data_IF_399503296207
#
_entry.id   IF_399503296207
#
_cell.length_a   1.000
_cell.length_b   1.000
_cell.length_c   1.000
_cell.angle_alpha   90.00
_cell.angle_beta   90.00
_cell.angle_gamma   90.00
#
_symmetry.space_group_name_H-M   'P 1'
#
loop_
_entity.id
_entity.type
_entity.pdbx_description
1 polymer ?
#
# COMPACT_ATOMS: atom_id res chain seq x y z
N UNK A 1 -44.38 -20.51 -65.35
CA UNK A 1 -45.60 -19.60 -64.73
C UNK A 1 -45.37 -19.40 -63.74
N UNK A 2 -44.84 -18.33 -63.33
CA UNK A 2 -44.90 -17.33 -62.14
C UNK A 2 -45.49 -17.46 -60.62
N UNK A 3 -45.81 -17.46 -59.50
CA UNK A 3 -46.19 -16.85 -58.54
C UNK A 3 -45.65 -16.67 -57.49
N UNK A 4 -45.75 -14.93 -57.53
CA UNK A 4 -44.72 -14.51 -56.68
C UNK A 4 -45.61 -14.66 -55.51
N UNK A 5 -45.00 -14.59 -54.30
CA UNK A 5 -45.42 -13.82 -53.13
C UNK A 5 -44.73 -13.61 -52.25
N UNK A 6 -45.21 -12.46 -52.32
CA UNK A 6 -44.85 -11.01 -51.26
C UNK A 6 -45.07 -11.41 -49.63
N UNK A 7 -44.18 -11.57 -49.22
CA UNK A 7 -44.28 -11.72 -47.14
C UNK A 7 -43.87 -9.89 -47.14
N UNK A 8 -44.77 -9.17 -46.39
CA UNK A 8 -44.32 -8.29 -45.45
C UNK A 8 -43.73 -7.78 -44.13
N UNK A 9 -43.38 -7.47 -43.99
CA UNK A 9 -42.36 -7.25 -42.68
C UNK A 9 -43.50 -6.93 -41.54
N UNK A 10 -43.07 -8.09 -40.74
CA UNK A 10 -43.82 -8.32 -39.39
C UNK A 10 -43.85 -7.19 -38.13
N UNK A 11 -44.24 -6.48 -37.97
CA UNK A 11 -44.42 -5.60 -36.86
C UNK A 11 -44.08 -6.31 -35.87
N UNK A 12 -43.49 -6.39 -34.64
CA UNK A 12 -42.97 -6.82 -33.27
C UNK A 12 -43.88 -5.57 -32.38
N UNK A 13 -45.11 -5.89 -31.56
CA UNK A 13 -45.23 -4.68 -30.80
C UNK A 13 -44.18 -4.50 -29.31
N UNK A 14 -43.65 -3.30 -29.70
CA UNK A 14 -43.14 -2.81 -28.67
C UNK A 14 -43.67 -2.98 -26.95
N UNK A 15 -42.75 -3.71 -26.55
CA UNK A 15 -43.82 -4.14 -24.99
C UNK A 15 -43.53 -2.88 -24.52
N UNK A 16 -44.49 -2.74 -23.45
CA UNK A 16 -44.10 -1.63 -22.49
C UNK A 16 -43.45 -1.92 -21.03
N UNK A 17 -42.32 -1.13 -21.09
CA UNK A 17 -42.28 -0.82 -18.98
C UNK A 17 -40.56 -1.28 -19.24
N UNK A 18 -39.53 -1.09 -19.31
CA UNK A 18 -38.38 -0.40 -18.38
C UNK A 18 -38.81 -0.62 -16.80
N UNK A 19 -38.85 -1.66 -16.45
CA UNK A 19 -38.28 -2.19 -15.05
C UNK A 19 -37.45 -1.41 -14.56
N UNK A 20 -36.97 0.08 -13.66
CA UNK A 20 -35.98 -0.07 -13.02
C UNK A 20 -34.99 -1.03 -12.63
N UNK A 21 -33.84 -1.50 -13.77
CA UNK A 21 -33.06 -2.13 -13.04
C UNK A 21 -32.21 -2.18 -12.25
N UNK A 22 -32.20 -2.52 -10.12
CA UNK A 22 -31.70 -2.42 -9.46
C UNK A 22 -29.93 -2.06 -10.09
N UNK A 23 -29.41 -1.37 -9.84
CA UNK A 23 -27.92 -1.40 -9.88
C UNK A 23 -27.24 -2.61 -9.48
N UNK A 24 -26.77 -3.32 -10.68
CA UNK A 24 -26.12 -4.65 -10.30
C UNK A 24 -24.89 -4.33 -9.44
N UNK A 25 -24.44 -4.86 -8.34
CA UNK A 25 -23.10 -4.50 -8.01
C UNK A 25 -22.06 -4.85 -9.08
N UNK A 26 -21.66 -3.21 -9.34
CA UNK A 26 -20.48 -3.11 -9.98
C UNK A 26 -19.50 -4.21 -9.08
N UNK A 27 -19.05 -5.37 -10.07
CA UNK A 27 -18.17 -6.09 -9.24
C UNK A 27 -17.07 -5.22 -9.31
N UNK A 28 -16.15 -4.91 -8.08
CA UNK A 28 -15.00 -4.49 -7.73
C UNK A 28 -14.05 -5.25 -8.96
N UNK A 29 -12.96 -4.10 -9.86
CA UNK A 29 -12.39 -4.92 -10.76
C UNK A 29 -11.22 -4.35 -9.86
N UNK A 30 -11.11 -5.67 -9.08
CA UNK A 30 -9.32 -5.97 -8.38
C UNK A 30 -8.54 -5.96 -9.29
N UNK A 31 -7.77 -4.99 -9.39
CA UNK A 31 -6.36 -5.41 -10.65
C UNK A 31 -5.80 -6.50 -10.37
N UNK A 32 -5.69 -7.39 -11.45
CA UNK A 32 -5.12 -8.72 -11.12
C UNK A 32 -4.25 -8.79 -10.58
N UNK A 33 -3.47 -8.04 -10.89
CA UNK A 33 -1.53 -8.35 -10.37
C UNK A 33 -1.30 -8.37 -8.42
N UNK A 34 -2.96 -7.70 -7.77
CA UNK A 34 -3.42 -7.59 -6.61
C UNK A 34 -3.78 -8.52 -5.86
N UNK A 35 -4.18 -9.43 -6.87
CA UNK A 35 -4.85 -10.49 -6.39
C UNK A 35 -3.82 -12.19 -5.70
N UNK A 36 -2.79 -11.70 -5.59
CA UNK A 36 -1.71 -12.58 -5.31
C UNK A 36 -1.51 -12.47 -3.74
N UNK A 37 -1.78 -11.29 -3.39
CA UNK A 37 -2.03 -10.32 -2.09
C UNK A 37 -2.78 -10.79 -0.78
N UNK A 38 -4.29 -11.82 -1.82
CA UNK A 38 -5.07 -12.07 -0.45
C UNK A 38 -4.85 -12.88 0.58
N UNK A 39 -3.41 -14.18 -0.43
CA UNK A 39 -3.09 -15.10 0.74
C UNK A 39 -1.31 -14.88 0.80
N UNK A 40 -1.00 -15.11 2.26
CA UNK A 40 0.34 -14.90 2.59
C UNK A 40 1.03 -15.58 1.43
N UNK A 41 2.28 -15.28 1.06
CA UNK A 41 3.15 -16.16 0.72
C UNK A 41 3.81 -17.19 1.38
N UNK A 42 3.82 -18.22 0.58
CA UNK A 42 4.48 -19.40 1.14
C UNK A 42 6.15 -19.45 1.83
N UNK A 43 6.15 -19.72 2.64
CA UNK A 43 7.16 -19.68 3.26
C UNK A 43 8.42 -20.42 2.67
N UNK A 44 9.77 -19.82 2.36
CA UNK A 44 11.09 -20.09 1.93
C UNK A 44 11.36 -21.55 2.22
N UNK A 45 11.31 -22.24 3.58
CA UNK A 45 11.63 -23.58 3.99
C UNK A 45 10.82 -24.79 2.93
N UNK A 46 9.39 -23.81 2.85
CA UNK A 46 8.51 -25.35 2.53
C UNK A 46 9.21 -25.46 0.98
N UNK A 47 9.76 -24.25 -0.07
CA UNK A 47 9.67 -24.21 -1.16
C UNK A 47 10.96 -24.32 -1.69
N UNK A 48 11.77 -24.34 -0.70
CA UNK A 48 13.14 -24.75 -1.19
C UNK A 48 13.63 -26.12 -0.87
N UNK A 49 14.44 -26.69 -1.69
CA UNK A 49 14.53 -28.47 -1.79
C UNK A 49 15.95 -28.54 -0.59
N UNK A 50 14.62 -29.40 0.30
CA UNK A 50 15.76 -30.50 1.38
C UNK A 50 16.99 -30.84 1.39
N UNK A 51 17.84 -30.36 -0.20
CA UNK A 51 18.95 -30.65 -0.24
C UNK A 51 19.47 -29.12 0.06
N UNK A 52 18.91 -28.28 -0.45
CA UNK A 52 19.30 -27.29 -0.36
C UNK A 52 19.89 -26.49 1.23
N UNK A 53 18.79 -27.12 1.90
CA UNK A 53 18.39 -26.66 3.49
C UNK A 53 19.34 -27.41 4.21
N UNK A 54 20.10 -28.37 4.11
CA UNK A 54 20.82 -29.42 4.49
C UNK A 54 22.04 -28.96 4.76
N UNK A 55 22.19 -27.73 3.66
CA UNK A 55 23.47 -27.57 3.33
C UNK A 55 23.54 -26.15 4.51
N UNK A 56 22.62 -25.55 4.65
CA UNK A 56 23.16 -24.50 5.60
C UNK A 56 23.44 -24.26 6.32
N UNK A 57 24.56 -23.80 6.84
CA UNK A 57 24.82 -23.21 8.19
C UNK A 57 23.68 -22.54 9.12
N UNK A 58 24.05 -22.67 10.54
CA UNK A 58 23.26 -21.78 11.34
C UNK A 58 23.15 -20.32 11.07
N UNK A 59 23.93 -19.59 10.86
CA UNK A 59 24.02 -18.25 10.76
C UNK A 59 23.64 -18.07 9.07
N UNK A 60 23.67 -18.56 8.04
CA UNK A 60 23.09 -18.54 6.70
C UNK A 60 21.68 -18.63 6.71
N UNK A 61 21.56 -19.68 7.47
CA UNK A 61 19.99 -20.36 7.75
C UNK A 61 19.28 -18.66 8.66
N UNK A 62 19.53 -18.23 9.38
CA UNK A 62 19.40 -17.10 9.98
C UNK A 62 19.08 -16.27 9.40
N UNK A 63 19.94 -15.91 8.42
CA UNK A 63 20.12 -14.87 7.21
C UNK A 63 18.60 -15.01 6.34
N UNK A 64 18.67 -16.23 5.97
CA UNK A 64 17.46 -16.26 4.97
C UNK A 64 15.74 -16.14 5.49
N UNK A 65 15.89 -16.45 7.25
CA UNK A 65 14.88 -15.96 7.90
C UNK A 65 14.51 -14.93 7.54
N UNK A 66 15.91 -14.03 8.13
CA UNK A 66 15.35 -12.68 8.27
C UNK A 66 14.89 -11.91 6.77
N UNK A 67 15.74 -12.28 5.74
CA UNK A 67 15.70 -12.40 4.30
C UNK A 67 13.62 -12.29 3.62
N UNK A 68 13.50 -13.32 4.52
CA UNK A 68 12.07 -14.04 4.24
C UNK A 68 10.94 -13.49 4.75
N UNK A 69 11.75 -12.66 6.12
CA UNK A 69 10.83 -11.59 7.08
C UNK A 69 10.56 -10.54 6.23
N UNK A 70 11.47 -9.66 5.13
CA UNK A 70 11.76 -8.83 4.53
C UNK A 70 10.76 -9.15 3.67
N UNK A 71 10.50 -9.61 2.77
CA UNK A 71 9.86 -10.53 1.92
C UNK A 71 8.05 -10.54 2.12
N UNK A 72 7.90 -11.44 3.50
CA UNK A 72 6.54 -11.72 3.97
C UNK A 72 6.04 -10.42 4.31
N UNK A 73 6.99 -9.18 5.07
CA UNK A 73 6.04 -7.92 5.60
C UNK A 73 6.41 -7.07 4.42
N UNK A 74 6.98 -6.86 3.30
CA UNK A 74 6.66 -6.27 2.60
C UNK A 74 5.25 -7.48 1.31
N UNK A 75 5.25 -8.04 1.11
CA UNK A 75 3.82 -8.64 0.75
C UNK A 75 2.96 -8.03 1.66
N UNK A 76 2.85 -8.45 2.92
CA UNK A 76 1.99 -7.87 4.10
C UNK A 76 1.43 -6.01 3.90
N UNK A 77 2.63 -5.46 3.29
CA UNK A 77 2.18 -3.93 3.51
C UNK A 77 1.56 -3.87 2.09
N UNK A 78 1.99 -4.55 0.74
CA UNK A 78 1.56 -4.04 0.15
C UNK A 78 0.16 -4.04 -0.41
N UNK A 79 -0.34 -5.10 0.73
CA UNK A 79 -1.59 -5.65 0.62
C UNK A 79 -2.13 -4.80 1.40
N UNK A 80 -2.32 -4.34 2.73
CA UNK A 80 -2.69 -3.27 3.43
C UNK A 80 -3.15 -1.87 2.49
N UNK A 81 -1.76 -1.59 1.91
CA UNK A 81 -2.01 0.14 0.93
C UNK A 81 -2.97 -0.33 0.08
N UNK A 82 -3.17 -1.69 -0.51
CA UNK A 82 -3.76 -1.85 -1.28
C UNK A 82 -5.85 -2.03 -1.29
N UNK A 83 -5.69 -2.36 0.29
CA UNK A 83 -6.72 -2.52 1.28
C UNK A 83 -7.33 -0.65 1.44
N UNK A 84 -6.37 -0.02 1.84
CA UNK A 84 -6.71 1.89 1.72
C UNK A 84 -7.22 1.91 0.37
N UNK A 85 -6.11 1.77 -0.88
CA UNK A 85 -7.04 2.34 -2.57
C UNK A 85 -8.23 1.64 -2.06
N UNK A 86 -8.51 0.21 -2.70
CA UNK A 86 -9.77 -0.30 -3.08
C UNK A 86 -11.12 -0.52 -1.85
N UNK A 87 -10.45 -0.37 -0.23
CA UNK A 87 -11.64 -0.09 0.28
C UNK A 87 -12.41 1.32 0.81
N UNK A 88 -11.44 2.03 0.72
CA UNK A 88 -11.54 3.22 1.06
C UNK A 88 -11.54 4.74 -0.20
N UNK A 89 -10.16 4.75 -0.67
CA UNK A 89 -10.01 5.92 -1.53
C UNK A 89 -10.63 5.75 -2.90
N UNK A 90 -10.61 4.43 -3.52
CA UNK A 90 -11.79 4.72 -4.37
C UNK A 90 -12.91 4.55 -4.68
N UNK A 91 -13.84 3.58 -4.03
CA UNK A 91 -15.11 3.87 -3.34
C UNK A 91 -15.54 5.01 -2.99
N UNK A 92 -14.90 5.94 -1.83
CA UNK A 92 -14.86 7.35 -1.33
C UNK A 92 -15.62 8.36 -3.07
N UNK A 93 -13.80 8.06 -3.71
CA UNK A 93 -14.22 8.94 -5.14
C UNK A 93 -15.68 8.77 -5.67
N UNK A 94 -15.75 6.91 -5.93
CA UNK A 94 -16.68 6.28 -6.88
C UNK A 94 -18.38 6.74 -6.39
N UNK A 95 -18.35 7.32 -4.66
CA UNK A 95 -19.83 7.92 -4.06
C UNK A 95 -19.72 9.00 -4.04
N UNK A 96 -18.79 9.63 -4.69
CA UNK A 96 -18.94 11.32 -4.46
C UNK A 96 -18.77 11.51 -2.95
N UNK A 97 -18.78 10.69 -2.11
CA UNK A 97 -18.67 10.97 -0.46
C UNK A 97 -17.34 12.44 -0.43
N UNK A 98 -16.05 11.68 -1.53
CA UNK A 98 -14.77 12.55 -1.18
C UNK A 98 -14.93 13.14 -2.78
N UNK A 99 -13.99 14.61 -3.12
CA UNK A 99 -13.62 15.08 -4.16
C UNK A 99 -12.49 14.21 -4.42
N UNK A 100 -11.76 14.31 -6.09
CA UNK A 100 -10.46 13.89 -6.16
C UNK A 100 -9.74 14.77 -5.43
N UNK A 101 -9.94 16.00 -5.16
CA UNK A 101 -8.84 16.95 -4.62
C UNK A 101 -8.80 16.88 -3.16
N UNK A 102 -9.87 16.77 -2.71
CA UNK A 102 -10.17 15.99 -1.20
C UNK A 102 -9.01 14.72 -1.10
N UNK A 103 -9.39 13.90 -1.55
CA UNK A 103 -8.50 12.49 -2.14
C UNK A 103 -7.04 12.49 -2.18
N UNK A 104 -6.94 13.52 -2.78
CA UNK A 104 -5.29 13.81 -3.00
C UNK A 104 -4.99 14.63 -1.88
N UNK A 105 -5.46 15.56 -0.78
CA UNK A 105 -4.91 16.17 -0.03
C UNK A 105 -5.22 15.22 1.25
N UNK A 106 -5.67 13.50 1.43
CA UNK A 106 -5.93 12.73 2.43
C UNK A 106 -5.16 11.85 2.61
N UNK A 107 -5.09 11.44 1.25
CA UNK A 107 -4.06 10.21 0.55
C UNK A 107 -2.78 10.50 -0.60
N UNK A 108 -2.09 11.75 0.04
CA UNK A 108 -1.41 11.89 -1.17
C UNK A 108 -0.39 11.12 -1.80
N UNK A 109 -0.58 10.78 -3.32
CA UNK A 109 0.35 9.97 -3.86
C UNK A 109 0.23 8.33 -3.78
N UNK A 110 -1.09 8.27 -3.29
CA UNK A 110 -1.49 6.76 -2.53
C UNK A 110 -1.14 5.81 -3.81
N UNK A 111 -1.52 5.79 -5.19
CA UNK A 111 -0.88 5.35 -6.00
C UNK A 111 0.28 4.96 -6.54
N UNK A 112 1.15 5.75 -6.53
CA UNK A 112 2.75 5.94 -6.82
C UNK A 112 2.87 4.98 -5.50
N UNK A 113 2.86 5.28 -4.44
CA UNK A 113 3.57 4.64 -3.26
C UNK A 113 3.49 3.33 -3.02
N UNK A 114 1.97 2.79 -3.30
CA UNK A 114 1.34 1.23 -3.90
C UNK A 114 2.46 0.66 -5.05
N UNK A 115 2.29 1.77 -6.13
CA UNK A 115 3.25 1.48 -7.51
C UNK A 115 4.82 0.76 -6.52
N UNK A 116 5.55 1.41 -5.92
CA UNK A 116 6.75 1.66 -5.57
C UNK A 116 6.88 0.65 -4.64
N UNK A 117 6.09 0.05 -3.80
CA UNK A 117 6.21 -0.91 -2.92
C UNK A 117 5.94 -2.29 -3.54
N UNK A 118 5.22 -1.98 -4.13
CA UNK A 118 4.62 -3.47 -5.07
C UNK A 118 6.06 -4.10 -6.21
N UNK A 119 6.51 -2.86 -6.63
CA UNK A 119 8.04 -3.14 -7.68
C UNK A 119 8.68 -3.43 -6.60
N UNK A 120 9.50 -3.14 -5.20
CA UNK A 120 10.04 -4.02 -4.53
C UNK A 120 10.20 -5.07 -4.53
N UNK A 121 8.33 -5.41 -3.64
CA UNK A 121 8.39 -6.52 -3.64
C UNK A 121 8.47 -7.43 -4.98
N UNK A 122 8.28 -7.44 -6.00
CA UNK A 122 8.49 -7.94 -7.06
C UNK A 122 9.76 -8.45 -7.39
N UNK A 123 10.67 -7.18 -6.83
CA UNK A 123 12.68 -7.46 -7.15
C UNK A 123 12.39 -8.45 -6.26
N UNK A 124 12.06 -8.49 -5.07
CA UNK A 124 12.43 -9.54 -4.29
C UNK A 124 12.02 -10.66 -3.67
N UNK A 125 10.63 -10.80 -4.92
CA UNK A 125 10.21 -12.35 -5.53
C UNK A 125 10.97 -12.53 -6.42
N UNK A 126 11.71 -12.08 -7.39
CA UNK A 126 12.35 -12.42 -8.57
C UNK A 126 13.70 -12.74 -7.81
N UNK A 127 14.13 -12.53 -7.13
CA UNK A 127 15.08 -13.23 -6.38
C UNK A 127 15.21 -14.15 -5.53
N UNK A 128 13.98 -14.20 -5.04
CA UNK A 128 13.92 -15.80 -4.34
C UNK A 128 13.53 -17.20 -5.58
N UNK A 129 12.90 -16.90 -7.08
CA UNK A 129 12.47 -17.26 -7.77
C UNK A 129 14.34 -17.64 -8.46
N UNK A 130 14.53 -16.94 -8.94
CA UNK A 130 15.96 -16.85 -9.25
C UNK A 130 16.85 -17.71 -8.80
N UNK A 131 17.59 -18.01 -7.47
CA UNK A 131 17.84 -18.64 -6.57
C UNK A 131 17.51 -19.81 -5.78
N UNK A 132 16.20 -20.36 -6.50
CA UNK A 132 15.24 -21.93 -5.90
C UNK A 132 15.35 -21.53 -4.55
N UNK A 133 14.70 -20.33 -4.32
CA UNK A 133 14.34 -19.61 -2.96
C UNK A 133 15.33 -19.57 -1.57
N UNK A 134 16.55 -19.94 -1.84
CA UNK A 134 17.86 -19.85 -1.15
C UNK A 134 18.26 -18.46 -1.59
N UNK A 135 18.28 -17.36 -1.57
CA UNK A 135 18.88 -16.42 -2.22
C UNK A 135 20.04 -16.21 -1.61
N UNK A 136 20.71 -15.76 -2.58
CA UNK A 136 22.48 -15.68 -2.77
C UNK A 136 23.06 -14.52 -2.11
N UNK A 137 22.39 -13.30 -3.01
CA UNK A 137 22.63 -11.67 -3.23
C UNK A 137 21.36 -10.93 -2.89
N UNK A 138 21.38 -10.15 -1.88
CA UNK A 138 20.21 -9.32 -1.73
C UNK A 138 20.39 -7.74 -2.02
N UNK A 139 21.98 -7.13 -1.93
CA UNK A 139 22.55 -6.00 -2.14
C UNK A 139 22.12 -5.54 -2.75
N UNK A 140 22.29 -5.80 -3.85
CA UNK A 140 22.02 -4.72 -5.45
C UNK A 140 20.49 -4.54 -5.32
N UNK A 141 19.50 -5.09 -5.14
CA UNK A 141 18.05 -4.69 -4.62
C UNK A 141 17.56 -3.79 -3.98
N UNK A 142 18.09 -4.04 -2.47
CA UNK A 142 18.14 -3.39 -1.46
C UNK A 142 18.85 -1.88 -1.64
N UNK A 143 19.83 -2.02 -2.24
CA UNK A 143 20.32 -0.64 -2.49
C UNK A 143 19.97 0.52 -3.50
N UNK A 144 18.94 -0.34 -4.58
CA UNK A 144 18.30 0.32 -5.78
C UNK A 144 17.03 0.77 -5.26
N UNK A 145 16.47 0.52 -4.02
CA UNK A 145 15.59 0.63 -3.79
C UNK A 145 15.56 1.82 -2.82
N UNK A 146 16.23 1.95 -2.16
CA UNK A 146 16.92 3.31 -0.70
C UNK A 146 17.51 4.38 -1.21
N UNK A 147 18.98 3.65 -2.57
CA UNK A 147 19.71 4.85 -2.26
C UNK A 147 19.30 5.24 -4.15
N UNK A 148 20.32 6.19 -4.23
CA UNK A 148 19.96 6.80 -6.08
C UNK A 148 18.65 7.48 -6.34
N UNK A 149 18.83 7.77 -7.54
CA UNK A 149 17.16 8.46 -7.93
C UNK A 149 15.75 7.96 -6.98
N UNK A 150 16.05 6.20 -7.32
CA UNK A 150 15.16 5.38 -6.75
C UNK A 150 14.60 6.09 -5.25
N UNK A 151 15.85 5.87 -4.41
CA UNK A 151 15.64 6.69 -2.71
C UNK A 151 15.48 7.75 -2.91
N UNK A 152 15.42 8.95 -3.19
CA UNK A 152 14.99 10.07 -3.44
C UNK A 152 13.62 10.57 -4.16
N UNK A 153 13.32 9.55 -4.99
CA UNK A 153 11.81 9.65 -4.99
C UNK A 153 10.86 9.09 -4.26
N UNK A 154 11.43 7.76 -3.40
CA UNK A 154 10.72 7.28 -2.22
C UNK A 154 10.30 7.85 -1.38
N UNK A 155 11.76 8.74 -0.78
CA UNK A 155 11.91 9.65 -0.16
C UNK A 155 10.71 10.53 0.03
N UNK A 156 10.71 11.56 -0.82
CA UNK A 156 9.81 12.73 -1.84
C UNK A 156 8.10 12.02 -1.48
N UNK A 157 7.29 10.84 -1.63
CA UNK A 157 6.17 10.31 -1.99
C UNK A 157 6.03 9.91 -0.84
N UNK A 158 7.00 9.75 0.00
CA UNK A 158 6.57 9.25 1.82
C UNK A 158 6.49 10.04 2.88
N UNK A 159 7.34 11.27 2.27
CA UNK A 159 7.22 12.77 3.20
C UNK A 159 5.61 13.15 3.11
N UNK A 160 5.68 13.61 1.81
CA UNK A 160 4.10 13.44 1.21
C UNK A 160 3.05 12.87 1.77
N UNK A 161 2.96 12.04 1.97
CA UNK A 161 2.34 11.26 2.45
C UNK A 161 2.30 11.23 3.85
N UNK A 162 3.35 10.82 4.34
CA UNK A 162 3.64 10.58 6.10
C UNK A 162 3.23 12.38 6.66
N UNK A 163 3.33 13.44 6.05
CA UNK A 163 3.52 14.79 6.86
C UNK A 163 2.05 14.92 7.14
N UNK A 164 1.13 14.71 6.11
CA UNK A 164 0.29 15.41 6.34
C UNK A 164 -0.89 13.91 6.87
N UNK A 165 -0.52 13.12 7.84
CA UNK A 165 -1.30 11.80 8.15
C UNK A 165 -1.96 12.18 9.22
N UNK A 166 -1.60 13.25 10.59
CA UNK A 166 -2.14 14.10 11.25
C UNK A 166 -3.34 14.29 11.07
N UNK A 167 -3.12 15.40 9.87
CA UNK A 167 -4.48 16.11 9.64
C UNK A 167 -5.14 15.46 8.58
N UNK A 168 -5.08 14.27 8.06
CA UNK A 168 -6.05 13.62 7.26
C UNK A 168 -6.90 12.80 8.32
N UNK A 169 -6.32 12.15 9.43
CA UNK A 169 -6.77 11.53 10.81
C UNK A 169 -7.78 12.54 10.97
N UNK A 170 -7.51 13.81 11.57
CA UNK A 170 -8.23 15.16 11.60
C UNK A 170 -9.71 15.34 11.06
N UNK A 171 -9.76 15.48 9.73
CA UNK A 171 -10.40 15.28 8.40
C UNK A 171 -11.44 14.45 8.21
N UNK A 172 -11.13 13.04 8.67
CA UNK A 172 -11.95 11.83 8.36
C UNK A 172 -12.60 12.07 9.71
N UNK A 173 -12.24 12.33 10.76
CA UNK A 173 -13.42 12.51 11.96
C UNK A 173 -13.61 13.57 12.20
N UNK A 174 -14.05 14.55 11.76
CA UNK A 174 -14.34 15.68 11.44
C UNK A 174 -15.64 15.52 10.64
N UNK A 175 -15.48 14.71 9.54
CA UNK A 175 -16.45 14.48 8.70
C UNK A 175 -17.45 13.45 9.45
N UNK A 176 -17.02 12.60 9.73
CA UNK A 176 -17.85 11.17 10.54
C UNK A 176 -18.71 11.71 11.73
N UNK A 177 -18.50 13.29 11.90
CA UNK A 177 -19.17 13.63 13.33
C UNK A 177 -20.01 14.54 12.56
N UNK A 178 -19.71 15.33 11.15
CA UNK A 178 -20.90 15.93 10.68
C UNK A 178 -21.76 15.49 9.57
N UNK A 179 -21.04 14.48 9.07
CA UNK A 179 -21.49 14.01 8.09
C UNK A 179 -22.26 12.37 8.09
N UNK A 180 -23.24 12.00 8.07
CA UNK A 180 -24.00 10.48 8.56
C UNK A 180 -23.89 10.00 7.44
N UNK A 181 -23.69 10.14 6.02
CA UNK A 181 -23.95 9.17 4.99
C UNK A 181 -21.94 8.77 4.92
N UNK A 182 -21.13 10.22 5.10
CA UNK A 182 -19.62 9.62 5.28
C UNK A 182 -19.56 8.31 6.68
N UNK A 183 -19.93 8.72 7.42
CA UNK A 183 -19.85 8.19 8.80
C UNK A 183 -20.24 6.33 8.32
N UNK A 184 -21.37 6.47 8.03
CA UNK A 184 -22.16 5.08 7.61
C UNK A 184 -21.26 4.33 6.52
N UNK A 185 -20.43 5.14 6.00
CA UNK A 185 -19.63 4.21 5.02
C UNK A 185 -18.47 3.81 5.04
N UNK A 186 -17.68 4.81 6.08
CA UNK A 186 -16.24 4.66 6.77
C UNK A 186 -16.49 3.01 8.18
N UNK A 187 -17.95 3.10 8.66
CA UNK A 187 -18.64 1.90 9.17
C UNK A 187 -18.58 0.61 8.80
N UNK A 188 -19.07 0.73 7.63
CA UNK A 188 -19.19 0.00 6.50
C UNK A 188 -17.71 -0.81 5.79
N UNK A 189 -16.86 -0.11 5.34
CA UNK A 189 -15.78 -0.29 4.73
C UNK A 189 -14.85 -0.81 6.06
N UNK A 190 -14.29 -0.68 7.30
CA UNK A 190 -14.19 -1.01 8.08
C UNK A 190 -14.59 -2.20 8.83
N UNK A 191 -15.84 -2.84 8.20
CA UNK A 191 -16.25 -3.68 8.62
C UNK A 191 -16.08 -5.46 7.70
N UNK A 192 -15.23 -4.61 6.50
CA UNK A 192 -15.02 -5.50 5.57
C UNK A 192 -14.24 -6.81 5.89
N UNK A 193 -13.93 -7.41 5.73
CA UNK A 193 -12.91 -8.98 6.12
C UNK A 193 -11.19 -8.62 5.89
N UNK A 194 -11.36 -8.00 4.33
CA UNK A 194 -10.38 -7.55 4.08
C UNK A 194 -9.25 -6.76 5.10
N UNK A 195 -10.21 -5.94 5.90
CA UNK A 195 -9.14 -5.00 6.64
C UNK A 195 -9.10 -5.61 7.91
N UNK A 196 -9.47 -7.08 8.11
CA UNK A 196 -8.77 -7.97 9.44
C UNK A 196 -9.15 -7.05 10.67
N UNK A 197 -9.98 -6.81 10.87
CA UNK A 197 -10.77 -5.59 12.48
C UNK A 197 -9.82 -3.92 12.01
N UNK A 198 -9.12 -4.18 11.40
CA UNK A 198 -8.29 -2.37 11.35
C UNK A 198 -9.49 -1.71 10.70
N UNK A 199 -9.25 -0.41 11.66
CA UNK A 199 -10.18 0.90 11.68
C UNK A 199 -9.18 1.62 10.88
N UNK A 200 -9.98 2.54 9.71
CA UNK A 200 -8.92 3.79 9.08
C UNK A 200 -7.98 4.05 9.37
N UNK A 201 -8.09 4.72 11.02
CA UNK A 201 -7.00 5.16 11.74
C UNK A 201 -5.99 4.56 11.98
N UNK A 202 -6.03 3.12 11.64
CA UNK A 202 -5.12 2.12 11.87
C UNK A 202 -4.42 1.92 10.93
N UNK A 203 -4.87 2.16 9.86
CA UNK A 203 -4.59 1.86 8.27
C UNK A 203 -3.68 2.93 8.05
N UNK A 204 -4.10 4.03 7.80
CA UNK A 204 -3.27 5.46 7.51
C UNK A 204 -1.94 5.18 7.53
N UNK A 205 -1.26 5.23 8.94
CA UNK A 205 -0.08 5.27 9.53
C UNK A 205 1.19 3.94 9.41
N UNK A 206 0.42 3.29 8.61
CA UNK A 206 1.29 2.14 8.40
C UNK A 206 2.39 2.17 7.51
N UNK A 207 2.52 3.28 6.82
CA UNK A 207 3.40 3.54 5.69
C UNK A 207 4.91 4.11 6.65
N UNK A 208 4.47 5.10 7.81
CA UNK A 208 5.31 5.35 8.76
C UNK A 208 5.76 4.52 9.13
N UNK A 209 5.11 3.11 10.20
CA UNK A 209 5.02 2.43 10.79
C UNK A 209 6.37 1.35 9.51
N UNK A 210 6.20 1.21 8.22
CA UNK A 210 6.71 0.07 7.61
C UNK A 210 8.62 1.18 7.31
N UNK A 211 8.18 2.15 7.13
CA UNK A 211 10.27 2.78 7.03
C UNK A 211 10.47 2.94 8.30
N UNK A 212 10.22 2.67 9.61
CA UNK A 212 10.86 2.43 10.84
C UNK A 212 11.91 0.91 10.57
N UNK A 213 10.75 0.19 10.02
CA UNK A 213 11.39 -1.53 10.30
C UNK A 213 12.27 -1.59 9.12
N UNK A 214 12.21 -0.93 7.85
CA UNK A 214 13.41 -0.81 6.96
C UNK A 214 14.80 -1.63 7.70
N UNK A 215 15.10 -0.69 7.64
CA UNK A 215 16.38 -0.29 8.70
C UNK A 215 16.94 -1.20 9.89
N UNK A 216 16.15 -2.04 10.82
CA UNK A 216 16.17 -3.19 11.47
C UNK A 216 16.34 -4.13 10.73
N UNK A 217 15.31 -4.71 9.48
CA UNK A 217 15.87 -5.80 9.37
C UNK A 217 17.07 -6.26 8.20
N UNK A 218 16.85 -4.74 7.47
CA UNK A 218 18.57 -4.37 7.00
C UNK A 218 19.67 -4.90 7.71
N UNK A 219 19.69 -4.22 8.82
CA UNK A 219 21.23 -4.71 9.96
C UNK A 219 20.96 -5.73 10.74
N UNK A 220 19.64 -6.45 10.35
CA UNK A 220 19.99 -8.29 10.98
C UNK A 220 20.23 -8.66 9.65
N UNK A 221 20.03 -8.25 8.42
CA UNK A 221 20.15 -9.59 7.22
C UNK A 221 22.03 -9.12 7.49
N UNK A 222 22.62 -8.39 7.05
CA UNK A 222 23.76 -7.50 7.39
C UNK A 222 24.87 -8.04 8.07
N UNK A 223 24.29 -7.95 10.27
CA UNK A 223 24.91 -9.24 10.79
C UNK A 223 24.77 -10.68 10.86
N UNK A 224 23.95 -11.06 10.02
CA UNK A 224 23.92 -12.64 9.64
C UNK A 224 24.92 -12.80 7.94
N UNK A 225 25.59 -11.53 7.14
CA UNK A 225 26.28 -11.95 6.17
C UNK A 225 27.60 -11.75 6.58
N UNK A 226 28.36 -13.25 6.03
CA UNK A 226 29.38 -13.32 5.55
C UNK A 226 30.41 -12.66 5.16
N UNK A 227 30.09 -12.56 3.35
CA UNK A 227 30.27 -11.88 2.46
C UNK A 227 30.96 -10.39 2.49
N UNK A 228 32.21 -10.03 2.49
CA UNK A 228 32.51 -8.14 3.27
C UNK A 228 31.52 -7.36 2.36
N UNK A 229 31.32 -7.72 0.97
CA UNK A 229 30.91 -6.80 -0.02
C UNK A 229 29.51 -6.44 0.19
N UNK A 230 28.89 -7.82 0.12
CA UNK A 230 27.38 -7.95 0.19
C UNK A 230 27.38 -7.23 1.26
N UNK A 231 27.83 -7.21 2.95
CA UNK A 231 27.09 -6.67 3.82
C UNK A 231 27.48 -5.42 4.39
N UNK A 232 29.05 -4.19 3.57
CA UNK A 232 28.48 -3.28 3.54
C UNK A 232 27.39 -2.50 2.39
N UNK A 233 27.17 -3.52 1.26
CA UNK A 233 26.23 -2.90 0.62
C UNK A 233 25.06 -2.73 1.17
N UNK A 234 24.40 -3.60 2.44
CA UNK A 234 23.69 -3.98 3.06
C UNK A 234 23.17 -2.80 4.03
N UNK A 235 24.25 -3.09 4.48
CA UNK A 235 24.44 -1.86 5.36
C UNK A 235 24.34 -0.24 5.35
N UNK A 236 24.96 -0.18 4.04
CA UNK A 236 24.61 1.54 2.91
C UNK A 236 23.14 1.76 2.67
N UNK A 237 22.64 0.45 2.61
CA UNK A 237 20.97 0.07 2.25
C UNK A 237 20.17 0.78 3.34
N UNK A 238 20.83 0.07 4.74
CA UNK A 238 19.90 0.65 6.02
C UNK A 238 20.34 1.80 6.45
N UNK A 239 21.70 2.29 5.87
CA UNK A 239 21.76 3.95 6.10
C UNK A 239 21.28 5.23 5.20
N UNK A 240 21.22 4.39 4.05
CA UNK A 240 19.92 5.22 3.25
C UNK A 240 18.62 5.44 3.86
N UNK A 241 18.01 4.23 4.69
CA UNK A 241 17.49 4.19 5.17
C UNK A 241 16.76 5.32 6.33
N UNK A 242 17.82 5.44 6.95
CA UNK A 242 17.68 6.12 8.07
C UNK A 242 17.99 7.51 8.14
N UNK A 243 18.48 7.94 6.55
CA UNK A 243 18.82 9.53 6.04
C UNK A 243 17.15 9.95 5.97
N UNK A 244 16.35 8.41 4.87
CA UNK A 244 14.96 8.66 4.36
C UNK A 244 14.08 8.61 6.06
N UNK A 245 14.27 8.26 6.75
CA UNK A 245 13.29 8.20 7.59
C UNK A 245 13.87 9.14 8.21
N UNK A 246 14.94 9.75 8.66
CA UNK A 246 15.01 11.41 9.45
C UNK A 246 14.67 12.27 8.49
N UNK A 247 14.35 12.00 7.69
CA UNK A 247 13.87 13.34 7.00
C UNK A 247 12.48 13.08 6.64
N UNK A 248 11.48 11.99 6.48
CA UNK A 248 10.44 12.08 6.90
C UNK A 248 9.96 12.50 8.35
N UNK A 249 10.57 12.64 9.15
CA UNK A 249 10.37 12.41 10.60
C UNK A 249 10.19 14.22 10.94
N UNK A 250 11.29 14.84 10.30
CA UNK A 250 11.23 16.26 10.28
C UNK A 250 10.47 16.89 9.50
N UNK A 251 9.68 16.72 8.44
CA UNK A 251 8.74 16.94 7.91
C UNK A 251 8.13 16.77 8.26
N UNK A 252 7.42 15.63 8.74
CA UNK A 252 6.18 15.09 10.17
C UNK A 252 5.92 16.42 11.39
N UNK A 253 7.38 16.91 11.52
CA UNK A 253 7.51 17.66 12.68
C UNK A 253 6.68 18.96 12.22
N UNK A 254 7.48 19.32 11.16
CA UNK A 254 7.22 20.85 10.45
C UNK A 254 5.75 21.06 10.32
N UNK A 255 5.22 19.81 9.50
CA UNK A 255 3.70 19.95 9.24
C UNK A 255 2.93 19.65 11.09
N UNK A 256 3.21 19.20 11.66
CA UNK A 256 2.84 19.12 13.11
C UNK A 256 2.57 20.61 13.94
N UNK A 257 3.93 21.00 13.96
CA UNK A 257 3.94 22.31 14.23
C UNK A 257 2.96 23.69 13.40
N UNK A 258 2.96 23.74 11.89
CA UNK A 258 2.59 23.98 11.50
C UNK A 258 0.73 24.13 11.80
N UNK A 259 0.20 22.91 11.73
CA UNK A 259 -1.29 22.78 12.04
C UNK A 259 -1.40 22.94 13.35
N UNK A 260 -0.68 22.93 14.79
CA UNK A 260 -1.32 23.57 16.24
C UNK A 260 -0.98 24.98 15.87
N UNK A 261 -0.13 25.90 15.11
CA UNK A 261 -0.08 27.30 15.53
C UNK A 261 -1.29 27.50 14.42
N UNK A 262 -1.89 26.84 13.69
CA UNK A 262 -3.18 27.44 12.17
C UNK A 262 -4.47 27.28 13.53
N UNK A 263 -4.42 26.43 14.09
CA UNK A 263 -5.55 25.56 15.31
C UNK A 263 -5.19 26.92 16.23
N UNK A 264 -4.45 27.62 16.79
CA UNK A 264 -4.23 28.17 18.25
C UNK A 264 -4.77 29.53 17.51
N UNK A 265 -4.20 30.05 16.06
CA UNK A 265 -4.82 31.12 15.69
C UNK A 265 -6.20 31.21 15.32
N UNK A 266 -7.36 30.51 14.82
CA UNK A 266 -8.53 29.93 14.70
C UNK A 266 -9.30 30.46 16.23
N UNK A 267 -8.53 29.44 16.92
CA UNK A 267 -9.02 29.67 18.47
C UNK A 267 -9.55 30.90 18.91
N UNK A 268 -7.73 31.54 18.96
CA UNK A 268 -7.90 33.28 19.31
C UNK A 268 -8.79 34.25 18.69
N UNK A 269 -8.56 33.95 17.09
CA UNK A 269 -9.49 34.88 16.45
C UNK A 269 -11.53 34.72 17.26
N UNK A 270 -11.78 33.60 17.57
CA UNK A 270 -13.00 33.05 17.68
C UNK A 270 -13.45 33.69 19.33
N UNK A 271 -12.71 33.83 20.23
CA UNK A 271 -12.73 34.47 20.99
C UNK A 271 -12.13 36.03 21.54
N UNK A 272 -12.16 36.48 20.20
CA UNK A 272 -12.17 38.23 19.88
C UNK A 272 -13.55 38.94 19.44
N UNK A 273 -14.23 37.91 18.65
CA UNK A 273 -15.34 38.64 18.48
C UNK A 273 -16.66 37.80 19.22
#
# INVERSE_FOLDING_TARGET
MEKDSFEGPLLFPEGPGHSPTSPTPQLEEVEPRLLEFEHDPTNWRELASPEGLSRLSKKETKRQEVINELFATEHAHVRMLSVLQMVFSKPLEREELLSSTELATIFPNLDEIIEMHYNFYESLKKLRLDDNFIIKSISTTVLNRFGGPEGDWFQKLTSRFCSHQSWALDQIKSRQKKETRFNSFIQEAESKPQCRRLQLKDIIPIEMQRLTKYPLLLENIAKNTEDLKEKDRIQQSAECCRKILNHVNEEVKVMENLFVRNTQSITQHAFRQ
#
